data_IF_388030304766
#
_entry.id   IF_388030304766
#
_cell.length_a   1.000
_cell.length_b   1.000
_cell.length_c   1.000
_cell.angle_alpha   90.00
_cell.angle_beta   90.00
_cell.angle_gamma   90.00
#
_symmetry.space_group_name_H-M   'P 1'
#
loop_
_entity.id
_entity.type
_entity.pdbx_description
1 polymer ?
#
# COMPACT_ATOMS: atom_id res chain seq x y z
N UNK A 1 18.18 27.16 -0.73
CA UNK A 1 19.49 27.81 -1.96
C UNK A 1 19.29 26.41 -2.44
N UNK A 2 19.14 25.90 -3.83
CA UNK A 2 19.18 24.74 -4.49
C UNK A 2 18.25 24.51 -5.66
N UNK A 3 17.25 25.61 -6.18
CA UNK A 3 16.85 25.27 -7.43
C UNK A 3 17.14 26.37 -8.36
N UNK A 4 17.99 26.25 -9.37
CA UNK A 4 18.07 26.85 -10.59
C UNK A 4 19.39 26.35 -10.97
N UNK A 5 18.46 26.29 -12.62
CA UNK A 5 19.54 25.74 -13.81
C UNK A 5 19.85 24.42 -14.10
N UNK A 6 18.68 23.55 -14.92
CA UNK A 6 18.76 23.78 -16.27
C UNK A 6 17.59 23.26 -17.02
N UNK A 7 17.00 23.72 -17.94
CA UNK A 7 16.54 23.84 -19.18
C UNK A 7 17.29 24.04 -20.29
N UNK A 8 16.88 23.31 -21.89
CA UNK A 8 17.39 23.37 -22.66
C UNK A 8 18.14 21.90 -23.15
N UNK A 9 17.68 20.60 -23.35
CA UNK A 9 17.57 20.37 -24.74
C UNK A 9 16.51 19.71 -26.02
N UNK A 10 16.11 20.81 -26.99
CA UNK A 10 15.01 20.36 -27.43
C UNK A 10 15.73 19.55 -29.25
N UNK A 11 15.31 18.58 -29.00
CA UNK A 11 15.48 17.48 -30.42
C UNK A 11 13.90 17.21 -30.27
N UNK A 12 13.88 17.23 -31.87
CA UNK A 12 12.31 16.46 -32.38
C UNK A 12 12.76 14.64 -32.36
N UNK A 13 12.83 14.11 -31.35
CA UNK A 13 13.22 12.66 -31.69
C UNK A 13 12.04 11.59 -32.03
N UNK A 14 11.45 11.68 -33.01
CA UNK A 14 10.61 10.44 -33.16
C UNK A 14 8.93 10.29 -32.70
N UNK A 15 8.11 10.61 -32.96
CA UNK A 15 6.75 10.03 -33.14
C UNK A 15 6.65 8.76 -32.98
N UNK A 16 7.11 7.74 -32.59
CA UNK A 16 6.79 6.66 -32.23
C UNK A 16 5.96 6.41 -31.24
N UNK A 17 4.60 5.80 -31.70
CA UNK A 17 4.11 5.39 -30.90
C UNK A 17 4.14 4.84 -29.34
N UNK A 18 4.17 5.13 -28.41
CA UNK A 18 4.60 4.77 -27.25
C UNK A 18 4.39 3.24 -27.28
N UNK A 19 5.18 2.06 -27.23
CA UNK A 19 4.16 1.17 -27.11
C UNK A 19 3.41 0.97 -25.83
N UNK A 20 2.10 0.35 -25.56
CA UNK A 20 1.63 0.82 -24.77
C UNK A 20 2.26 0.14 -23.37
N UNK A 21 2.59 -0.53 -23.01
CA UNK A 21 3.99 -0.33 -22.17
C UNK A 21 4.06 0.53 -21.02
N UNK A 22 3.99 1.71 -21.45
CA UNK A 22 4.14 2.88 -20.37
C UNK A 22 2.59 3.29 -20.24
N UNK A 23 1.85 2.54 -20.80
CA UNK A 23 0.42 2.57 -19.85
C UNK A 23 0.38 2.10 -18.38
N UNK A 24 1.31 0.61 -18.06
CA UNK A 24 1.04 -0.30 -17.01
C UNK A 24 2.74 0.15 -15.84
N UNK A 25 2.59 1.63 -15.69
CA UNK A 25 3.62 2.22 -14.90
C UNK A 25 3.53 1.92 -13.44
N UNK A 26 2.60 1.05 -13.02
CA UNK A 26 2.63 0.18 -11.66
C UNK A 26 2.85 -1.46 -11.57
N UNK A 27 3.51 -1.98 -12.84
CA UNK A 27 3.60 -3.46 -12.75
C UNK A 27 2.04 -4.14 -13.32
N UNK A 28 2.18 -5.12 -13.63
CA UNK A 28 0.99 -6.37 -13.25
C UNK A 28 1.37 -6.45 -11.73
N UNK A 29 -0.35 -6.91 -10.98
CA UNK A 29 -0.41 -7.50 -9.70
C UNK A 29 0.87 -8.64 -10.04
N UNK A 30 1.51 -9.10 -9.03
CA UNK A 30 1.78 -10.42 -9.24
C UNK A 30 0.90 -11.42 -9.09
N UNK A 31 1.39 -12.36 -9.83
CA UNK A 31 0.42 -13.68 -10.57
C UNK A 31 -0.19 -14.35 -9.53
N UNK A 32 0.46 -14.39 -7.95
CA UNK A 32 0.07 -15.26 -7.13
C UNK A 32 -0.98 -14.20 -5.83
N UNK A 33 -1.57 -12.90 -6.19
CA UNK A 33 -2.12 -12.10 -5.55
C UNK A 33 -3.56 -12.43 -5.65
N UNK A 34 -4.70 -12.41 -4.72
CA UNK A 34 -5.93 -12.96 -4.70
C UNK A 34 -6.57 -11.07 -4.16
N UNK A 35 -7.20 -10.54 -5.43
CA UNK A 35 -8.19 -9.17 -5.00
C UNK A 35 -9.09 -9.13 -4.00
N UNK A 36 -8.97 -8.37 -2.96
CA UNK A 36 -10.06 -8.16 -1.87
C UNK A 36 -10.55 -7.11 -2.36
N UNK A 37 -10.19 -6.05 -2.77
CA UNK A 37 -11.14 -4.71 -3.02
C UNK A 37 -10.91 -4.18 -4.48
N UNK A 38 -11.54 -4.41 -5.02
CA UNK A 38 -11.78 -3.70 -6.78
C UNK A 38 -10.10 -3.71 -7.16
N UNK A 39 -9.61 -3.53 -8.18
CA UNK A 39 -8.16 -3.42 -8.69
C UNK A 39 -7.11 -2.17 -7.95
N UNK A 40 -7.24 -2.62 -6.84
CA UNK A 40 -6.71 -1.47 -5.56
C UNK A 40 -6.20 -2.40 -4.36
N UNK A 41 -6.60 -3.22 -4.25
CA UNK A 41 -6.03 -4.02 -3.06
C UNK A 41 -6.16 -5.66 -3.16
N UNK A 42 -4.84 -6.39 -3.17
CA UNK A 42 -4.61 -7.60 -3.48
C UNK A 42 -3.80 -8.16 -1.87
N UNK A 43 -4.08 -9.60 -1.42
CA UNK A 43 -3.82 -10.63 -0.31
C UNK A 43 -2.46 -11.17 -1.31
N UNK A 44 -1.45 -10.93 -1.17
CA UNK A 44 -0.05 -11.64 -2.02
C UNK A 44 0.40 -12.86 -1.00
N UNK A 45 -0.21 -12.75 -0.05
CA UNK A 45 0.10 -13.76 1.29
C UNK A 45 0.24 -15.23 0.67
N UNK A 46 0.46 -15.79 2.12
CA UNK A 46 0.08 -17.47 1.78
C UNK A 46 -1.08 -17.79 2.82
N UNK A 47 -1.86 -19.26 2.66
CA UNK A 47 -2.77 -19.48 3.56
C UNK A 47 -2.40 -20.05 4.69
N UNK A 48 -1.32 -19.73 5.24
CA UNK A 48 -0.09 -20.21 6.40
C UNK A 48 -0.18 -18.98 7.06
N UNK A 49 -0.24 -18.20 6.47
CA UNK A 49 -0.20 -16.43 7.06
C UNK A 49 -0.69 -16.48 8.21
N UNK A 50 -0.46 -15.87 9.56
CA UNK A 50 -0.65 -15.69 10.81
C UNK A 50 -2.23 -14.95 10.12
N UNK A 51 -2.02 -13.52 9.78
CA UNK A 51 -3.29 -12.91 9.16
C UNK A 51 -4.17 -13.20 7.66
N UNK A 52 -4.96 -14.04 7.85
CA UNK A 52 -6.41 -14.44 6.96
C UNK A 52 -7.15 -12.87 6.75
N UNK A 53 -7.19 -12.48 5.69
CA UNK A 53 -7.99 -11.25 5.21
C UNK A 53 -9.29 -11.55 4.59
N UNK A 54 -10.33 -11.53 5.12
CA UNK A 54 -11.23 -11.77 4.59
C UNK A 54 -12.14 -11.06 4.00
N UNK A 55 -12.06 -9.27 4.17
CA UNK A 55 -12.84 -8.67 3.54
C UNK A 55 -12.09 -7.45 3.90
N UNK A 56 -12.12 -6.09 2.79
CA UNK A 56 -11.54 -4.79 2.81
C UNK A 56 -12.27 -4.23 2.36
N UNK A 57 -12.62 -2.82 2.16
CA UNK A 57 -13.82 -2.09 1.74
C UNK A 57 -12.57 -0.20 1.81
N UNK A 58 -12.99 -0.24 0.90
CA UNK A 58 -12.73 1.93 0.74
C UNK A 58 -13.19 2.88 0.57
N UNK A 59 -13.51 3.68 1.17
CA UNK A 59 -14.43 4.84 0.42
C UNK A 59 -13.75 6.21 0.97
N UNK A 60 -13.89 7.48 0.29
CA UNK A 60 -14.49 7.35 -1.22
C UNK A 60 -13.52 6.52 -1.98
N UNK A 61 -14.29 5.48 -3.19
CA UNK A 61 -13.13 5.38 -4.14
C UNK A 61 -13.46 5.80 -5.67
N UNK A 62 -12.22 6.29 -6.52
CA UNK A 62 -11.14 6.65 -5.94
C UNK A 62 -10.57 7.42 -5.08
N UNK A 63 -9.86 7.26 -3.97
CA UNK A 63 -9.74 8.25 -3.22
C UNK A 63 -8.93 9.61 -3.89
N UNK A 64 -9.60 11.10 -3.05
CA UNK A 64 -9.53 12.26 -3.21
C UNK A 64 -8.35 12.81 -2.39
N UNK A 65 -7.44 13.42 -3.01
CA UNK A 65 -6.24 14.76 -2.73
C UNK A 65 -7.47 15.16 -1.60
N UNK A 66 -6.99 15.52 -0.49
CA UNK A 66 -7.30 16.28 0.53
C UNK A 66 -8.56 15.95 1.22
N UNK A 67 -8.84 15.15 1.12
CA UNK A 67 -9.97 14.39 1.52
C UNK A 67 -9.50 13.02 2.83
N UNK A 68 -10.77 12.83 3.83
CA UNK A 68 -10.66 11.49 4.52
C UNK A 68 -10.77 10.38 3.47
N UNK A 69 -10.01 9.19 3.98
CA UNK A 69 -9.97 7.62 3.24
C UNK A 69 -10.71 7.19 4.82
N UNK A 70 -11.77 6.43 4.51
CA UNK A 70 -12.14 5.22 5.34
C UNK A 70 -11.76 4.29 4.93
N UNK A 71 -11.25 3.48 5.94
CA UNK A 71 -10.84 1.93 5.53
C UNK A 71 -11.55 1.03 6.54
N UNK A 72 -11.99 -0.43 6.02
CA UNK A 72 -13.06 -1.19 7.21
C UNK A 72 -12.30 -2.33 6.55
N UNK A 73 -12.10 -3.16 7.60
CA UNK A 73 -11.51 -4.23 6.65
C UNK A 73 -11.62 -5.59 8.24
N UNK A 74 -11.82 -6.54 7.95
CA UNK A 74 -11.76 -7.91 8.51
C UNK A 74 -11.05 -8.82 8.07
N UNK A 75 -10.62 -9.78 9.19
CA UNK A 75 -9.25 -10.89 9.02
C UNK A 75 -9.69 -11.97 10.22
N UNK A 76 -8.97 -12.93 10.01
CA UNK A 76 -8.95 -13.66 11.11
C UNK A 76 -7.16 -13.65 11.57
N UNK A 77 -6.97 -13.60 13.10
CA UNK A 77 -5.21 -13.77 13.04
C UNK A 77 -5.07 -15.08 14.02
N UNK A 78 -4.26 -16.15 13.46
CA UNK A 78 -4.34 -17.52 14.20
C UNK A 78 -3.21 -17.21 15.74
N UNK A 79 -2.75 -16.28 15.13
CA UNK A 79 -1.50 -15.95 16.67
C UNK A 79 -1.44 -14.35 17.56
N UNK A 80 -1.61 -14.58 18.46
CA UNK A 80 -1.49 -13.03 18.77
C UNK A 80 -0.35 -12.00 18.28
N UNK A 81 -0.26 -11.62 17.48
CA UNK A 81 0.94 -10.08 17.14
C UNK A 81 1.08 -9.57 18.36
N UNK A 82 2.13 -9.79 18.83
CA UNK A 82 2.60 -9.12 20.06
C UNK A 82 4.22 -8.27 19.01
N UNK A 83 4.65 -7.23 20.56
CA UNK A 83 5.82 -6.07 20.25
C UNK A 83 7.18 -6.54 19.79
N UNK A 84 7.62 -5.93 18.55
CA UNK A 84 8.83 -7.08 18.07
C UNK A 84 8.34 -7.07 16.34
N UNK A 85 6.64 -7.35 16.47
CA UNK A 85 6.56 -7.68 14.93
C UNK A 85 6.72 -6.45 14.02
N UNK A 86 7.41 -6.89 12.56
CA UNK A 86 7.15 -5.77 11.74
C UNK A 86 7.09 -5.79 10.43
N UNK A 87 6.81 -4.36 9.78
CA UNK A 87 6.32 -4.47 8.78
C UNK A 87 7.41 -3.36 7.76
N UNK A 88 7.18 -4.61 6.59
CA UNK A 88 8.33 -3.69 5.57
C UNK A 88 7.65 -3.03 4.61
N UNK A 89 7.56 -2.10 4.80
CA UNK A 89 6.74 -0.98 3.50
C UNK A 89 7.39 -0.45 2.72
N UNK A 90 7.49 -0.59 1.16
CA UNK A 90 7.93 -0.04 -0.08
C UNK A 90 6.39 0.57 -0.93
N UNK A 91 7.08 1.68 -0.82
CA UNK A 91 5.98 2.53 -1.45
C UNK A 91 7.10 3.47 -2.97
N UNK A 92 6.58 2.78 -4.17
CA UNK A 92 6.84 3.30 -5.06
C UNK A 92 5.40 4.32 -5.71
N UNK A 93 5.92 5.61 -7.11
CA UNK A 93 5.46 6.38 -7.57
C UNK A 93 6.06 6.17 -8.95
N UNK A 94 4.80 5.31 -9.99
CA UNK A 94 5.58 5.25 -11.06
C UNK A 94 6.44 3.77 -11.04
N UNK A 95 8.01 3.96 -11.72
CA UNK A 95 8.41 3.34 -11.55
C UNK A 95 9.95 3.34 -10.35
N UNK A 96 10.20 4.15 -9.81
CA UNK A 96 10.67 4.73 -8.55
C UNK A 96 10.56 4.44 -7.50
N UNK A 97 10.91 4.05 -6.53
CA UNK A 97 11.05 3.57 -5.14
C UNK A 97 11.41 5.19 -4.30
N UNK A 98 9.62 5.51 -3.83
CA UNK A 98 9.78 6.38 -3.10
C UNK A 98 10.24 6.22 -1.30
N UNK A 99 9.75 5.13 -1.04
CA UNK A 99 9.63 4.55 0.52
C UNK A 99 9.81 3.09 0.35
N UNK A 100 11.23 2.71 1.48
CA UNK A 100 11.32 1.57 1.67
C UNK A 100 11.62 1.70 3.36
N UNK A 101 10.68 0.87 4.11
CA UNK A 101 11.03 1.33 5.46
C UNK A 101 10.57 -0.19 6.19
N UNK A 102 11.22 -0.33 7.23
CA UNK A 102 10.77 -1.27 8.04
C UNK A 102 9.83 -0.32 9.35
N UNK A 103 9.30 -0.45 10.15
CA UNK A 103 8.55 -0.28 10.81
C UNK A 103 7.89 -1.36 12.04
N UNK A 104 7.86 -0.40 13.51
CA UNK A 104 7.34 -1.94 14.39
C UNK A 104 5.71 -1.95 14.04
N UNK A 105 4.65 -2.67 13.94
CA UNK A 105 3.76 -2.83 13.74
C UNK A 105 2.71 -3.00 15.04
N UNK A 106 3.59 -3.23 15.96
CA UNK A 106 2.48 -2.65 17.41
C UNK A 106 2.80 -1.19 17.86
N UNK A 107 3.70 -0.41 17.04
CA UNK A 107 3.52 0.77 16.58
C UNK A 107 1.99 1.31 16.15
N UNK A 108 2.14 0.83 14.94
CA UNK A 108 1.00 1.34 14.22
C UNK A 108 -0.13 1.23 14.77
N UNK A 109 -0.43 0.15 15.05
CA UNK A 109 -1.25 -0.80 15.31
C UNK A 109 -2.03 0.37 16.96
N UNK A 110 -1.44 0.67 17.56
CA UNK A 110 -1.70 1.53 18.59
C UNK A 110 -1.96 2.84 17.71
N UNK A 111 -1.32 3.71 17.05
CA UNK A 111 -1.13 4.60 16.38
C UNK A 111 -3.25 4.72 15.27
N UNK A 112 -3.32 3.43 15.12
CA UNK A 112 -4.65 3.21 14.51
C UNK A 112 -6.20 3.26 15.38
N UNK A 113 -6.00 3.18 16.70
CA UNK A 113 -6.68 3.05 17.80
C UNK A 113 -7.00 1.53 18.35
N UNK A 114 -6.00 0.61 17.97
CA UNK A 114 -6.23 -0.73 18.23
C UNK A 114 -4.89 -0.88 19.63
N UNK A 115 -5.21 -1.80 20.45
CA UNK A 115 -4.32 -2.24 21.45
C UNK A 115 -3.45 -3.58 21.50
N UNK A 116 -2.09 -3.23 21.22
CA UNK A 116 -0.94 -4.16 21.10
C UNK A 116 -1.30 -4.84 22.28
N UNK A 117 -0.85 -6.38 22.77
CA UNK A 117 -0.56 -6.91 21.72
C UNK A 117 -2.15 -7.52 20.96
N UNK A 118 -2.38 -7.38 19.93
CA UNK A 118 -3.41 -7.71 18.80
C UNK A 118 -4.06 -9.76 18.84
N UNK A 119 -5.19 -9.68 19.69
CA UNK A 119 -5.46 -10.80 20.21
C UNK A 119 -5.85 -11.59 18.57
N UNK A 120 -5.22 -12.84 18.87
CA UNK A 120 -5.42 -14.25 17.93
C UNK A 120 -7.30 -14.12 17.98
N UNK A 121 -8.10 -14.23 16.78
CA UNK A 121 -9.36 -14.42 16.66
C UNK A 121 -9.69 -13.87 15.20
N UNK A 122 -10.86 -13.58 15.35
CA UNK A 122 -11.69 -12.22 14.39
C UNK A 122 -11.45 -10.77 14.86
N UNK A 123 -10.69 -9.65 13.87
CA UNK A 123 -10.72 -8.77 13.90
C UNK A 123 -11.46 -8.03 12.70
N UNK A 124 -11.53 -6.93 13.66
CA UNK A 124 -12.57 -5.96 12.76
C UNK A 124 -11.44 -4.29 12.95
N UNK A 125 -11.20 -3.73 11.79
CA UNK A 125 -10.51 -2.41 11.41
C UNK A 125 -11.70 -1.45 10.81
N UNK A 126 -11.58 -0.58 11.29
CA UNK A 126 -12.35 0.82 10.71
C UNK A 126 -11.80 1.82 11.51
N UNK A 127 -11.00 2.93 9.86
CA UNK A 127 -9.37 3.39 10.11
C UNK A 127 -9.77 5.11 9.30
N UNK A 128 -9.50 6.43 9.63
CA UNK A 128 -9.63 7.02 8.55
C UNK A 128 -8.48 7.52 8.81
N UNK A 129 -7.91 7.79 7.51
CA UNK A 129 -6.62 8.31 7.28
C UNK A 129 -6.82 9.28 5.80
N UNK A 130 -6.18 10.58 6.18
CA UNK A 130 -6.27 12.16 5.83
C UNK A 130 -5.42 11.54 4.76
N UNK A 131 -6.03 12.00 3.41
CA UNK A 131 -5.06 12.07 2.28
C UNK A 131 -4.64 13.55 1.75
N UNK A 132 -3.18 13.83 2.20
CA UNK A 132 -2.56 15.30 1.54
C UNK A 132 -3.19 15.37 0.07
N UNK A 133 -3.12 17.12 0.14
CA UNK A 133 -3.69 17.59 -0.87
C UNK A 133 -2.60 17.56 -1.76
N UNK A 134 -1.67 18.10 -1.50
CA UNK A 134 -0.23 17.94 -2.14
C UNK A 134 0.39 17.15 -2.92
N UNK A 135 -0.31 15.47 -2.74
CA UNK A 135 0.11 14.21 -3.02
C UNK A 135 0.32 14.57 -5.24
N UNK A 136 1.08 14.62 -5.67
CA UNK A 136 1.68 14.49 -6.63
C UNK A 136 0.31 13.32 -7.80
N UNK A 137 0.04 13.87 -8.80
CA UNK A 137 -0.75 13.02 -9.69
C UNK A 137 -0.11 11.85 -10.33
N UNK A 138 -0.80 10.14 -10.41
CA UNK A 138 -0.01 9.25 -10.89
C UNK A 138 -0.15 8.28 -9.95
N UNK A 139 0.30 6.85 -10.73
CA UNK A 139 0.29 5.38 -9.98
C UNK A 139 1.25 5.35 -8.55
N UNK A 140 0.57 4.82 -7.58
CA UNK A 140 1.24 4.98 -6.47
C UNK A 140 1.16 2.99 -6.23
N UNK A 141 2.41 2.18 -5.80
CA UNK A 141 1.79 1.14 -5.48
C UNK A 141 2.78 0.68 -3.84
N UNK A 142 2.23 0.43 -3.20
CA UNK A 142 2.29 0.13 -1.85
C UNK A 142 2.68 -1.45 -1.69
N UNK A 143 3.10 -1.63 -1.05
CA UNK A 143 3.46 -3.09 -1.25
C UNK A 143 4.25 -3.51 0.37
N UNK A 144 3.62 -4.25 1.46
CA UNK A 144 3.96 -4.47 2.81
C UNK A 144 3.99 -5.92 3.31
N UNK A 145 4.88 -6.16 3.60
CA UNK A 145 5.19 -7.50 4.15
C UNK A 145 5.50 -7.45 5.26
N UNK A 146 4.36 -8.29 6.68
CA UNK A 146 4.41 -8.26 7.81
C UNK A 146 5.19 -9.58 8.30
N UNK A 147 6.06 -9.49 9.55
CA UNK A 147 6.41 -10.76 10.14
C UNK A 147 6.37 -10.82 12.01
N UNK A 148 6.14 -11.89 12.31
CA UNK A 148 6.44 -11.57 13.98
C UNK A 148 8.04 -11.68 14.55
N UNK A 149 8.23 -11.95 15.56
CA UNK A 149 9.13 -11.59 16.48
C UNK A 149 10.45 -13.11 16.18
N UNK A 150 9.43 -13.87 15.68
CA UNK A 150 9.74 -15.40 15.37
C UNK A 150 10.19 -15.22 13.43
N UNK A 151 10.41 -14.38 12.73
CA UNK A 151 9.82 -14.69 11.44
C UNK A 151 8.93 -15.21 10.77
N UNK A 152 8.09 -15.30 11.27
CA UNK A 152 6.46 -15.71 11.29
C UNK A 152 6.08 -14.98 10.20
N UNK A 153 5.51 -15.35 8.69
CA UNK A 153 4.68 -14.11 7.98
C UNK A 153 3.12 -13.86 8.45
N UNK A 154 3.36 -12.74 8.74
CA UNK A 154 1.99 -12.11 9.25
C UNK A 154 0.99 -12.05 8.13
N UNK A 155 1.71 -11.72 7.15
CA UNK A 155 0.47 -11.44 5.87
C UNK A 155 1.37 -10.34 4.75
N UNK A 156 0.91 -10.50 3.49
CA UNK A 156 1.42 -9.85 2.45
C UNK A 156 0.21 -9.23 1.54
N UNK A 157 0.37 -7.72 1.82
CA UNK A 157 -0.44 -6.95 0.95
C UNK A 157 0.09 -5.87 0.26
N UNK A 158 -0.57 -5.68 -1.21
CA UNK A 158 -0.25 -4.97 -2.12
C UNK A 158 -1.49 -3.99 -2.56
N UNK A 159 -1.26 -2.48 -2.40
CA UNK A 159 -2.32 -1.34 -2.75
C UNK A 159 -1.48 -0.79 -3.71
N UNK A 160 -2.64 -0.27 -4.25
CA UNK A 160 -2.38 0.28 -6.16
C UNK A 160 -3.34 1.61 -6.20
N UNK A 161 -3.08 2.71 -6.19
CA UNK A 161 -3.91 3.82 -6.38
C UNK A 161 -3.55 4.59 -7.27
N UNK A 162 -4.36 5.30 -7.89
CA UNK A 162 -3.79 6.43 -8.73
C UNK A 162 -4.79 7.36 -8.59
N UNK A 163 -4.25 8.58 -8.88
CA UNK A 163 -4.30 10.31 -8.25
C UNK A 163 -4.65 10.66 -9.96
N UNK A 164 -5.65 11.27 -9.82
CA UNK A 164 -5.65 11.87 -11.60
C UNK A 164 -5.16 13.10 -11.47
N UNK A 165 -4.61 13.49 -12.81
CA UNK A 165 -4.55 15.27 -12.65
C UNK A 165 -6.01 15.66 -13.01
N UNK A 166 -6.57 16.87 -12.19
CA UNK A 166 -7.59 17.64 -12.16
C UNK A 166 -7.71 18.33 -13.49
#
# INVERSE_FOLDING_TARGET
>A
MLFKNLLIFALPIFASPAPSFLENLGGPPSPNCKQLFKDAIYDCGSPSDILQIKKVDIAPFPPKKGAELNIVGTGYVSEDIEKGSEAIVTVKYGFIKLLHKKVDLCDEIGNIGLSCPLKKGDNNIDIKVDIPKEIPPGKYMVDVVANNKNNHTIGHLQVRIEFKLH
#
